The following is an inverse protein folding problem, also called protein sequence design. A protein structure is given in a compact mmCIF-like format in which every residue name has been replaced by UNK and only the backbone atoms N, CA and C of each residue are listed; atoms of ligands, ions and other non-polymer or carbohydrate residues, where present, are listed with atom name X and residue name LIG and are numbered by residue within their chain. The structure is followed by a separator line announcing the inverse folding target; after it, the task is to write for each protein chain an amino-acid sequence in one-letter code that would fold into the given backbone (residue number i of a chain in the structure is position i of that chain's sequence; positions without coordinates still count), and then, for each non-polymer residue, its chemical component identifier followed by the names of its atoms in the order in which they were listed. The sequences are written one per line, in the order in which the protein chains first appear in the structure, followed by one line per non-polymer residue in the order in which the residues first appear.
data_IF_107015631106
#
_entry.id   IF_107015631106
#
_cell.length_a   1.000
_cell.length_b   1.000
_cell.length_c   1.000
_cell.angle_alpha   90.00
_cell.angle_beta   90.00
_cell.angle_gamma   90.00
#
_symmetry.space_group_name_H-M   'P 1'
#
loop_
_entity.id
_entity.type
_entity.pdbx_description
1 polymer ?
#
# COMPACT_ATOMS: atom_id res chain seq x y z
N UNK A 1 45.18 -21.14 -18.95
CA UNK A 1 44.40 -21.34 -17.57
C UNK A 1 43.59 -20.38 -18.01
N UNK A 2 42.52 -20.37 -18.91
CA UNK A 2 41.45 -19.39 -18.86
C UNK A 2 39.86 -19.68 -18.40
N UNK A 3 40.10 -18.58 -17.32
CA UNK A 3 38.76 -18.23 -17.07
C UNK A 3 38.05 -17.87 -17.87
N UNK A 4 36.85 -18.60 -18.52
CA UNK A 4 35.73 -18.41 -19.10
C UNK A 4 34.39 -17.49 -18.08
N UNK A 5 34.46 -16.10 -17.93
CA UNK A 5 33.39 -15.68 -17.78
C UNK A 5 32.37 -16.04 -18.21
N UNK A 6 30.88 -16.85 -17.97
CA UNK A 6 30.06 -17.35 -18.30
C UNK A 6 29.16 -15.82 -18.06
N UNK A 7 28.50 -15.35 -19.06
CA UNK A 7 27.21 -14.43 -19.03
C UNK A 7 26.06 -15.02 -18.55
N UNK A 8 25.81 -14.77 -17.47
CA UNK A 8 24.51 -15.31 -17.52
C UNK A 8 23.18 -14.27 -19.01
N UNK A 9 22.93 -15.29 -19.31
CA UNK A 9 21.65 -14.90 -20.54
C UNK A 9 20.33 -15.06 -19.50
N UNK A 10 20.06 -13.91 -19.27
CA UNK A 10 18.59 -13.72 -18.78
C UNK A 10 17.59 -13.31 -19.88
N UNK A 11 17.02 -14.34 -20.54
CA UNK A 11 16.06 -14.41 -21.63
C UNK A 11 14.67 -14.23 -21.42
N UNK A 12 14.52 -12.77 -20.78
CA UNK A 12 13.29 -11.83 -20.28
C UNK A 12 12.19 -12.06 -21.76
N UNK A 13 11.11 -12.87 -21.35
CA UNK A 13 10.33 -12.95 -22.07
C UNK A 13 8.79 -11.78 -21.34
N UNK A 14 9.08 -10.90 -22.48
CA UNK A 14 8.48 -9.30 -22.20
C UNK A 14 7.35 -9.98 -22.14
N UNK A 15 6.23 -10.25 -21.55
CA UNK A 15 4.95 -9.50 -20.91
C UNK A 15 4.64 -8.87 -20.09
N UNK A 16 4.29 -7.12 -20.74
CA UNK A 16 4.21 -5.96 -19.51
C UNK A 16 3.61 -6.38 -18.13
N UNK A 17 4.39 -6.31 -17.38
CA UNK A 17 4.62 -5.35 -15.82
C UNK A 17 5.32 -6.35 -15.05
N UNK A 18 6.48 -4.87 -15.24
CA UNK A 18 7.81 -5.56 -14.37
C UNK A 18 8.19 -5.46 -12.89
N UNK A 19 7.90 -6.76 -12.48
CA UNK A 19 8.50 -6.73 -10.95
C UNK A 19 9.42 -7.97 -11.22
N UNK A 20 10.64 -7.42 -10.52
CA UNK A 20 11.45 -8.57 -10.43
C UNK A 20 11.47 -9.66 -9.27
N UNK A 21 10.89 -10.96 -9.62
CA UNK A 21 11.01 -12.10 -8.88
C UNK A 21 12.75 -12.00 -8.14
N UNK A 22 12.77 -12.16 -6.82
CA UNK A 22 14.24 -12.73 -6.01
C UNK A 22 13.90 -13.95 -5.65
N UNK A 23 15.01 -14.72 -5.74
CA UNK A 23 15.36 -15.75 -4.60
C UNK A 23 16.03 -15.23 -3.41
N UNK A 24 15.29 -15.20 -2.36
CA UNK A 24 16.34 -14.84 -1.19
C UNK A 24 17.32 -16.32 -1.03
N UNK A 25 17.86 -16.27 -1.69
CA UNK A 25 19.07 -17.55 -1.44
C UNK A 25 20.54 -16.69 -0.45
N UNK A 26 20.58 -16.56 0.31
CA UNK A 26 22.15 -16.34 1.45
C UNK A 26 23.09 -17.30 0.73
N UNK A 27 23.79 -16.38 -0.27
CA UNK A 27 25.29 -16.60 -0.34
C UNK A 27 25.30 -17.85 -1.79
N UNK A 28 24.49 -18.39 -2.46
CA UNK A 28 24.25 -19.69 -3.42
C UNK A 28 24.83 -18.90 -4.98
N UNK A 29 25.67 -18.74 -5.72
CA UNK A 29 25.94 -18.43 -6.90
C UNK A 29 25.54 -19.11 -8.10
N UNK A 30 25.23 -20.72 -7.77
CA UNK A 30 24.96 -21.98 -8.66
C UNK A 30 23.47 -22.09 -8.88
N UNK A 31 22.59 -21.76 -7.75
CA UNK A 31 21.26 -22.15 -8.19
C UNK A 31 20.60 -21.07 -8.79
N UNK A 32 19.85 -20.67 -10.26
CA UNK A 32 19.20 -19.89 -11.15
C UNK A 32 18.38 -20.32 -11.57
N UNK A 33 16.88 -20.57 -10.55
CA UNK A 33 15.90 -21.11 -11.73
C UNK A 33 15.38 -20.27 -12.70
N UNK A 34 14.70 -20.96 -13.47
CA UNK A 34 14.22 -20.20 -14.44
C UNK A 34 13.04 -19.92 -14.00
N UNK A 35 12.18 -18.62 -14.43
CA UNK A 35 10.72 -18.44 -13.77
C UNK A 35 9.94 -17.60 -14.77
N UNK A 36 9.01 -18.01 -14.90
CA UNK A 36 7.60 -17.45 -15.16
C UNK A 36 7.04 -16.64 -14.68
N UNK A 37 6.23 -15.14 -14.42
CA UNK A 37 5.10 -14.53 -13.61
C UNK A 37 3.83 -14.02 -14.72
N UNK A 38 2.80 -14.57 -14.38
CA UNK A 38 1.80 -14.43 -15.77
C UNK A 38 0.43 -13.46 -14.07
N UNK A 39 0.26 -12.80 -14.60
CA UNK A 39 -0.82 -11.88 -14.20
C UNK A 39 -2.45 -11.81 -14.54
N UNK A 40 -3.41 -12.00 -13.78
CA UNK A 40 -4.69 -12.27 -14.46
C UNK A 40 -5.95 -11.69 -13.01
N UNK A 41 -6.36 -10.55 -13.80
CA UNK A 41 -7.44 -10.22 -12.76
C UNK A 41 -6.50 -10.36 -10.88
N UNK A 42 -7.36 -10.86 -10.10
CA UNK A 42 -7.03 -11.07 -9.05
C UNK A 42 -6.32 -12.13 -7.88
N UNK A 43 -5.26 -13.14 -9.61
CA UNK A 43 -4.56 -14.30 -9.52
C UNK A 43 -3.44 -13.29 -10.51
N UNK A 44 -2.11 -14.38 -9.64
CA UNK A 44 -1.00 -14.46 -10.26
C UNK A 44 -0.34 -15.70 -10.48
N UNK A 45 0.48 -16.29 -11.37
CA UNK A 45 0.79 -17.39 -11.83
C UNK A 45 2.43 -17.13 -11.65
N UNK A 46 3.03 -18.13 -10.74
CA UNK A 46 4.52 -18.09 -10.52
C UNK A 46 4.80 -19.44 -11.21
N UNK A 47 5.52 -19.58 -11.97
CA UNK A 47 5.69 -20.78 -12.72
C UNK A 47 7.34 -21.31 -12.33
N UNK A 48 8.13 -22.21 -11.90
CA UNK A 48 9.14 -22.21 -11.54
C UNK A 48 9.52 -23.59 -12.43
N UNK A 49 10.81 -23.63 -13.01
CA UNK A 49 10.93 -24.46 -14.00
C UNK A 49 10.90 -26.00 -13.24
N UNK A 50 10.57 -27.09 -14.09
CA UNK A 50 10.41 -28.61 -13.35
C UNK A 50 11.50 -29.22 -13.79
N UNK A 51 12.57 -29.53 -13.76
CA UNK A 51 13.72 -30.57 -13.94
C UNK A 51 14.10 -31.05 -13.03
N UNK A 52 14.57 -32.21 -13.19
CA UNK A 52 14.86 -33.57 -11.95
C UNK A 52 16.17 -32.68 -11.31
N UNK A 53 16.72 -31.63 -11.61
CA UNK A 53 18.18 -31.01 -11.34
C UNK A 53 17.52 -30.01 -10.27
N UNK A 54 16.62 -29.07 -10.57
CA UNK A 54 15.67 -28.28 -9.97
C UNK A 54 15.07 -28.74 -8.66
N UNK A 55 14.60 -29.77 -8.97
CA UNK A 55 13.54 -30.46 -8.00
C UNK A 55 14.35 -30.80 -6.81
N UNK A 56 15.76 -31.69 -7.17
CA UNK A 56 16.70 -31.86 -6.48
C UNK A 56 16.62 -30.91 -5.44
N UNK A 57 17.46 -29.91 -5.54
CA UNK A 57 17.85 -28.52 -5.12
C UNK A 57 16.62 -28.10 -4.29
N UNK A 58 15.66 -27.89 -5.00
CA UNK A 58 14.16 -27.76 -4.10
C UNK A 58 13.50 -27.91 -3.32
N UNK A 59 13.33 -29.42 -3.03
CA UNK A 59 13.26 -30.39 -2.13
C UNK A 59 14.34 -30.00 -0.78
N UNK A 60 15.49 -30.50 -1.39
CA UNK A 60 16.71 -30.20 -0.19
C UNK A 60 16.63 -28.61 0.30
N UNK A 61 16.82 -27.72 -0.34
CA UNK A 61 17.11 -26.35 0.51
C UNK A 61 15.88 -25.89 0.83
N UNK A 62 14.60 -25.65 -0.21
CA UNK A 62 13.33 -25.31 0.36
C UNK A 62 13.76 -23.85 0.24
N UNK A 63 14.25 -22.93 -0.53
CA UNK A 63 14.29 -21.75 -0.70
C UNK A 63 12.96 -20.39 -0.37
N UNK A 64 13.49 -19.59 -0.18
CA UNK A 64 12.26 -18.81 0.08
C UNK A 64 11.88 -18.10 -1.44
N UNK A 65 11.25 -17.90 -2.31
CA UNK A 65 10.82 -17.04 -3.13
C UNK A 65 9.82 -15.81 -2.76
N UNK A 66 10.57 -14.71 -3.23
CA UNK A 66 9.63 -13.26 -3.23
C UNK A 66 8.95 -13.05 -4.47
N UNK A 67 8.36 -12.41 -4.38
CA UNK A 67 7.74 -12.08 -5.99
C UNK A 67 6.70 -10.48 -5.17
N UNK A 68 6.94 -9.66 -6.05
CA UNK A 68 6.32 -8.25 -5.54
C UNK A 68 4.93 -8.11 -6.32
N UNK A 69 4.14 -8.08 -5.25
CA UNK A 69 2.98 -8.13 -5.13
C UNK A 69 2.18 -6.37 -4.53
N UNK A 70 1.04 -6.72 -4.87
CA UNK A 70 -0.24 -5.28 -4.71
C UNK A 70 -1.09 -5.78 -3.68
N UNK A 71 -1.73 -7.26 -3.28
CA UNK A 71 -1.86 -7.75 -2.26
C UNK A 71 -1.95 -7.39 -1.18
N UNK A 72 -2.83 -7.17 0.25
CA UNK A 72 -2.68 -6.71 1.26
C UNK A 72 -3.07 -8.02 2.00
N UNK A 73 -3.46 -9.22 1.18
CA UNK A 73 -3.50 -10.85 1.81
C UNK A 73 -3.61 -11.52 0.58
N UNK A 74 -2.96 -12.80 0.64
CA UNK A 74 -2.85 -13.54 -0.61
C UNK A 74 -2.78 -14.96 0.30
N UNK A 75 -3.49 -15.54 -0.65
CA UNK A 75 -3.36 -16.96 -0.70
C UNK A 75 -2.44 -17.75 -1.53
N UNK A 76 -1.32 -18.59 -1.23
CA UNK A 76 -0.52 -19.29 -2.26
C UNK A 76 -0.70 -20.91 -2.24
N UNK A 77 -0.99 -20.99 -3.62
CA UNK A 77 -1.38 -22.70 -3.69
C UNK A 77 -0.13 -23.23 -4.58
N UNK A 78 0.35 -24.26 -4.15
CA UNK A 78 1.41 -24.79 -5.20
C UNK A 78 1.05 -25.99 -5.91
N UNK A 79 1.89 -26.32 -6.98
CA UNK A 79 1.89 -27.56 -8.16
C UNK A 79 1.57 -28.78 -6.95
N UNK A 80 0.19 -28.47 -7.67
CA UNK A 80 -0.99 -29.84 -6.63
C UNK A 80 -1.73 -29.67 -6.06
N UNK A 81 -2.49 -28.36 -5.61
CA UNK A 81 -3.20 -27.76 -5.21
C UNK A 81 -2.97 -27.63 -3.92
N UNK A 82 -1.37 -27.87 -3.50
CA UNK A 82 -1.16 -27.66 -1.76
C UNK A 82 -1.34 -26.47 -1.26
N UNK A 83 -2.16 -25.90 0.08
CA UNK A 83 -2.18 -24.47 0.10
C UNK A 83 -0.31 -24.44 1.32
N UNK A 84 0.39 -23.16 0.49
CA UNK A 84 1.54 -22.80 0.83
C UNK A 84 1.48 -21.73 1.83
N UNK A 85 2.02 -21.89 3.04
CA UNK A 85 2.28 -20.93 3.95
C UNK A 85 3.11 -19.50 3.19
N UNK A 86 2.52 -18.29 3.00
CA UNK A 86 3.04 -17.23 2.98
C UNK A 86 3.08 -15.81 3.70
N UNK A 87 4.16 -14.83 3.65
CA UNK A 87 4.04 -13.85 4.44
C UNK A 87 3.94 -12.43 3.04
N UNK A 88 3.37 -11.55 3.45
CA UNK A 88 3.46 -10.06 2.90
C UNK A 88 3.89 -8.98 3.22
N UNK A 89 4.80 -8.72 2.78
CA UNK A 89 5.97 -7.64 3.60
C UNK A 89 6.31 -6.80 2.42
N UNK A 90 6.67 -5.63 2.76
CA UNK A 90 6.96 -4.77 1.85
C UNK A 90 6.35 -4.27 0.28
N UNK A 91 5.05 -4.77 -0.22
CA UNK A 91 5.20 -5.26 -1.62
C UNK A 91 5.60 -6.01 -1.92
N UNK A 92 6.19 -7.04 -1.72
CA UNK A 92 6.52 -8.31 -2.01
C UNK A 92 5.63 -9.79 -1.00
N UNK A 93 5.34 -10.62 -1.88
CA UNK A 93 4.61 -11.84 -1.28
C UNK A 93 6.12 -13.36 -1.09
N UNK A 94 6.03 -13.35 0.23
CA UNK A 94 6.91 -14.38 0.49
C UNK A 94 6.38 -16.10 0.75
N UNK A 95 6.89 -17.08 0.15
CA UNK A 95 6.42 -18.15 0.54
C UNK A 95 7.87 -19.35 -0.11
N UNK A 96 7.60 -20.32 0.76
CA UNK A 96 8.44 -21.25 0.46
C UNK A 96 8.12 -22.47 -0.82
N UNK A 97 9.41 -22.55 -1.90
CA UNK A 97 9.17 -23.15 -2.98
C UNK A 97 10.05 -24.65 -2.73
N UNK A 98 9.42 -25.68 -2.53
CA UNK A 98 10.15 -26.83 -2.81
C UNK A 98 10.21 -28.07 -3.54
N UNK A 99 9.19 -27.45 -4.64
CA UNK A 99 9.48 -28.42 -6.07
C UNK A 99 9.49 -27.45 -7.33
N UNK A 100 9.35 -27.81 -8.60
CA UNK A 100 8.86 -26.84 -10.02
C UNK A 100 7.86 -27.33 -10.23
N UNK A 101 7.06 -26.19 -10.78
CA UNK A 101 5.87 -26.14 -11.18
C UNK A 101 5.06 -24.78 -11.24
N UNK A 102 3.80 -24.66 -10.82
CA UNK A 102 2.99 -23.61 -11.20
C UNK A 102 2.41 -23.54 -9.81
N UNK A 103 3.03 -22.34 -9.23
CA UNK A 103 2.45 -21.51 -8.11
C UNK A 103 1.61 -20.35 -8.46
N UNK A 104 0.22 -20.75 -7.61
CA UNK A 104 -1.04 -19.51 -8.11
C UNK A 104 -1.17 -18.96 -6.61
N UNK A 105 -0.77 -17.76 -6.84
CA UNK A 105 -1.14 -16.44 -5.68
C UNK A 105 -2.38 -15.82 -5.99
N UNK A 106 -3.34 -16.33 -5.04
CA UNK A 106 -4.77 -15.56 -5.30
C UNK A 106 -4.70 -14.12 -4.23
N UNK A 107 -5.11 -13.12 -4.70
CA UNK A 107 -5.69 -11.90 -3.80
C UNK A 107 -6.84 -12.24 -3.18
N UNK A 108 -6.34 -12.15 -1.64
CA UNK A 108 -7.81 -12.59 -0.57
C UNK A 108 -7.84 -10.89 0.31
N UNK A 109 -7.47 -10.24 -0.29
CA UNK A 109 -7.76 -8.74 0.40
C UNK A 109 -8.83 -8.43 0.36
N UNK A 110 -10.19 -8.58 1.49
CA UNK A 110 -11.28 -8.21 1.42
C UNK A 110 -11.89 -7.32 0.76
N UNK A 111 -12.69 -7.71 -0.27
CA UNK A 111 -13.55 -7.07 -0.27
C UNK A 111 -14.17 -5.80 0.48
N UNK A 112 -13.96 -4.42 -0.02
CA UNK A 112 -14.24 -3.22 1.32
C UNK A 112 -15.68 -3.76 1.40
N UNK A 113 -16.18 -3.61 2.62
CA UNK A 113 -17.41 -4.09 3.80
C UNK A 113 -18.46 -3.15 2.76
N UNK A 114 -19.53 -3.79 1.75
CA UNK A 114 -20.69 -3.28 1.67
C UNK A 114 -21.24 -2.62 2.86
N UNK A 115 -21.21 -1.33 2.95
CA UNK A 115 -21.84 -0.53 4.39
C UNK A 115 -23.59 -1.27 4.28
N UNK A 116 -24.32 -1.43 5.46
CA UNK A 116 -25.60 -1.37 4.95
C UNK A 116 -26.36 -0.10 4.92
N UNK A 117 -26.92 -0.25 4.09
CA UNK A 117 -27.93 0.81 3.56
C UNK A 117 -28.96 1.62 4.78
N UNK A 118 -28.59 2.64 5.09
CA UNK A 118 -29.29 3.39 5.64
C UNK A 118 -30.95 3.44 4.76
N UNK A 119 -32.06 3.61 5.37
CA UNK A 119 -33.19 3.60 4.41
C UNK A 119 -33.33 4.96 4.26
N UNK A 120 -33.97 4.91 2.29
CA UNK A 120 -33.56 5.95 1.83
C UNK A 120 -35.04 6.97 1.86
N UNK A 121 -34.35 8.32 1.74
CA UNK A 121 -34.84 9.31 1.47
C UNK A 121 -35.44 9.25 0.59
N UNK A 122 -36.80 9.64 -0.15
CA UNK A 122 -37.39 10.10 -2.02
C UNK A 122 -36.86 10.38 -2.56
N UNK A 123 -36.43 9.76 -3.84
CA UNK A 123 -35.86 10.56 -5.17
C UNK A 123 -36.36 11.59 -5.42
N UNK A 124 -35.11 12.61 -5.59
CA UNK A 124 -35.14 14.04 -7.03
C UNK A 124 -34.38 12.88 -8.19
N UNK A 125 -35.19 13.43 -9.20
CA UNK A 125 -34.59 12.75 -10.48
C UNK A 125 -32.68 13.09 -10.87
N UNK A 126 -32.19 12.27 -11.25
CA UNK A 126 -30.48 12.52 -11.64
C UNK A 126 -30.90 13.23 -13.24
N UNK A 127 -29.99 14.29 -12.93
CA UNK A 127 -29.77 14.66 -14.43
C UNK A 127 -28.76 14.42 -14.88
N UNK A 128 -29.57 13.47 -16.40
CA UNK A 128 -28.28 12.92 -17.14
C UNK A 128 -27.38 13.96 -17.29
N UNK A 129 -26.30 13.94 -17.41
CA UNK A 129 -25.16 14.11 -18.77
C UNK A 129 -23.77 14.13 -17.51
N UNK A 130 -22.65 13.89 -17.51
CA UNK A 130 -21.30 13.35 -18.05
C UNK A 130 -20.80 11.91 -17.68
N UNK A 131 -20.18 11.79 -18.89
CA UNK A 131 -19.01 10.88 -18.56
C UNK A 131 -18.33 11.23 -17.65
N UNK A 132 -17.90 10.49 -16.73
CA UNK A 132 -16.79 11.33 -15.72
C UNK A 132 -15.11 10.54 -16.57
N UNK A 133 -15.09 11.32 -16.98
CA UNK A 133 -13.54 10.13 -17.52
C UNK A 133 -12.74 10.52 -16.19
N UNK A 134 -12.02 9.53 -15.75
CA UNK A 134 -11.80 9.57 -14.44
C UNK A 134 -10.22 9.96 -14.59
N UNK A 135 -9.63 10.78 -13.80
CA UNK A 135 -8.50 11.51 -13.99
C UNK A 135 -7.27 10.84 -13.93
N UNK A 136 -7.25 9.60 -13.63
CA UNK A 136 -6.36 8.47 -13.81
C UNK A 136 -6.48 7.09 -14.52
N UNK A 137 -5.86 6.69 -15.01
CA UNK A 137 -6.12 5.02 -15.41
C UNK A 137 -6.75 3.82 -14.49
N UNK A 138 -5.82 4.37 -13.62
CA UNK A 138 -5.83 3.04 -12.73
C UNK A 138 -6.78 3.73 -11.60
N UNK A 139 -7.75 4.31 -12.00
CA UNK A 139 -8.52 4.82 -10.94
C UNK A 139 -9.87 4.21 -11.65
N UNK A 140 -11.02 3.76 -10.90
CA UNK A 140 -12.29 3.56 -11.53
C UNK A 140 -13.29 3.80 -10.84
N UNK A 141 -14.34 4.57 -11.36
CA UNK A 141 -15.30 5.21 -10.75
C UNK A 141 -16.12 4.49 -9.66
N UNK A 142 -16.00 2.74 -9.96
CA UNK A 142 -16.43 1.90 -8.99
C UNK A 142 -15.39 1.28 -8.07
N UNK A 143 -14.26 1.95 -8.11
CA UNK A 143 -13.26 1.80 -6.74
C UNK A 143 -14.18 2.61 -5.48
N UNK A 144 -13.66 1.91 -4.47
CA UNK A 144 -13.76 2.41 -3.07
C UNK A 144 -13.21 3.74 -2.43
N UNK A 145 -12.28 4.14 -2.79
CA UNK A 145 -11.27 5.52 -2.93
C UNK A 145 -11.46 6.46 -4.25
N UNK A 146 -12.83 6.17 -5.00
CA UNK A 146 -12.45 7.10 -6.82
C UNK A 146 -12.97 8.95 -6.09
N UNK A 147 -14.11 8.95 -4.97
CA UNK A 147 -14.28 9.86 -4.41
C UNK A 147 -13.16 10.80 -3.75
N UNK A 148 -12.45 9.73 -2.76
CA UNK A 148 -11.65 10.78 -2.31
C UNK A 148 -10.21 10.93 -3.25
N UNK A 149 -9.94 9.98 -4.54
CA UNK A 149 -8.67 10.41 -5.38
C UNK A 149 -9.12 11.65 -5.71
N UNK A 150 -10.54 11.63 -6.59
CA UNK A 150 -10.73 12.61 -7.33
C UNK A 150 -10.64 13.91 -6.32
N UNK A 151 -11.22 14.05 -5.22
CA UNK A 151 -11.01 14.94 -4.12
C UNK A 151 -10.06 16.18 -4.21
N UNK A 152 -8.77 14.87 -3.60
CA UNK A 152 -7.35 15.34 -3.04
C UNK A 152 -6.78 15.78 -4.31
N UNK A 153 -6.93 15.47 -5.48
CA UNK A 153 -5.82 15.84 -6.60
C UNK A 153 -6.92 17.09 -7.36
N UNK A 154 -8.18 17.41 -6.89
CA UNK A 154 -8.87 18.67 -7.53
C UNK A 154 -8.09 19.96 -6.71
N UNK A 155 -8.20 19.55 -5.55
CA UNK A 155 -7.33 20.20 -4.25
C UNK A 155 -5.69 20.60 -4.40
N UNK A 156 -5.16 19.93 -5.34
CA UNK A 156 -4.13 19.63 -6.05
C UNK A 156 -3.23 19.51 -4.54
N UNK A 157 -3.58 18.66 -3.76
CA UNK A 157 -2.97 17.49 -2.51
C UNK A 157 -2.09 16.38 -2.81
N UNK A 158 -2.97 15.86 -3.58
CA UNK A 158 -1.66 14.17 -4.18
C UNK A 158 -1.93 14.72 -5.87
N UNK A 159 -0.97 14.28 -6.26
CA UNK A 159 -1.28 13.87 -7.95
C UNK A 159 -0.72 12.63 -7.96
N UNK A 160 -0.90 11.73 -9.26
CA UNK A 160 -0.59 10.68 -10.31
C UNK A 160 0.65 10.96 -10.38
N UNK A 161 1.48 9.75 -10.72
CA UNK A 161 2.80 9.58 -11.87
C UNK A 161 2.77 8.97 -13.22
N UNK A 162 3.21 9.44 -13.64
CA UNK A 162 3.60 8.28 -15.49
C UNK A 162 3.01 7.31 -15.72
N UNK A 163 2.64 6.54 -14.26
CA UNK A 163 1.80 5.26 -14.54
C UNK A 163 0.36 5.44 -13.54
N UNK A 164 0.15 7.03 -13.24
CA UNK A 164 -1.68 6.56 -12.77
C UNK A 164 -1.06 7.25 -11.37
N UNK A 165 -2.34 7.05 -10.46
CA UNK A 165 -2.43 7.64 -9.25
C UNK A 165 -1.47 6.69 -8.51
N UNK A 166 -1.85 4.94 -8.69
CA UNK A 166 -1.11 4.00 -7.59
C UNK A 166 -1.48 3.52 -6.71
N UNK A 167 -2.80 3.82 -6.32
CA UNK A 167 -3.92 3.64 -5.12
C UNK A 167 -3.44 2.75 -4.02
N UNK A 168 -2.57 1.76 -4.38
CA UNK A 168 -2.09 0.36 -3.50
C UNK A 168 -0.88 0.62 -3.12
N UNK A 169 -0.05 1.73 -4.08
CA UNK A 169 1.13 2.12 -3.54
C UNK A 169 1.30 2.96 -1.49
N UNK A 170 2.20 2.04 -1.40
CA UNK A 170 2.41 2.36 0.17
C UNK A 170 3.42 3.91 0.03
N UNK A 171 2.92 4.52 0.73
CA UNK A 171 3.23 6.14 1.10
C UNK A 171 4.19 6.47 1.72
N UNK A 172 5.02 7.11 1.44
CA UNK A 172 6.24 7.65 2.09
C UNK A 172 6.32 8.52 3.40
N UNK A 173 6.69 8.80 4.20
CA UNK A 173 7.01 9.79 5.05
C UNK A 173 6.86 11.49 5.02
N UNK A 174 8.05 11.44 3.18
CA UNK A 174 8.22 12.83 2.60
C UNK A 174 7.49 12.90 2.18
N UNK A 175 6.22 12.54 1.29
CA UNK A 175 4.71 12.33 0.70
C UNK A 175 3.92 12.98 1.72
N UNK A 176 3.31 12.79 2.79
CA UNK A 176 2.88 13.14 4.10
C UNK A 176 3.13 14.27 4.37
N UNK A 177 4.53 14.64 4.32
CA UNK A 177 4.94 16.44 4.60
C UNK A 177 4.30 17.25 3.66
N UNK A 178 4.51 16.73 2.34
CA UNK A 178 4.67 17.43 1.48
C UNK A 178 2.72 17.42 1.22
N UNK A 179 2.30 17.00 1.20
CA UNK A 179 0.98 17.03 1.58
C UNK A 179 0.07 17.94 2.53
N UNK A 180 0.50 17.51 3.43
CA UNK A 180 0.36 18.37 4.86
C UNK A 180 1.12 19.96 4.87
N UNK A 181 2.07 20.25 3.79
CA UNK A 181 2.04 21.10 3.83
C UNK A 181 1.31 22.19 2.95
N UNK A 182 1.05 21.54 1.46
CA UNK A 182 -0.01 21.78 0.99
C UNK A 182 -1.02 22.28 1.26
N UNK A 183 -2.12 21.51 2.36
CA UNK A 183 -2.74 21.45 2.99
C UNK A 183 -3.16 23.14 4.33
N UNK A 184 -1.33 23.14 4.02
CA UNK A 184 -1.22 24.48 4.81
C UNK A 184 -1.10 26.09 4.06
N UNK A 185 -1.50 25.53 2.27
CA UNK A 185 -1.56 26.62 1.67
C UNK A 185 0.16 27.40 0.96
N UNK A 186 1.05 26.29 1.46
CA UNK A 186 2.59 26.10 1.37
C UNK A 186 3.00 25.82 -0.52
N UNK A 187 3.59 26.25 -0.91
CA UNK A 187 3.89 26.14 -2.33
C UNK A 187 5.79 25.13 -2.06
N UNK A 188 5.26 23.66 -1.95
CA UNK A 188 6.26 22.84 -1.68
C UNK A 188 6.89 22.39 -3.04
N UNK A 189 7.91 22.66 -3.48
CA UNK A 189 8.45 22.16 -5.06
C UNK A 189 9.79 22.35 -4.91
N UNK A 190 9.96 20.97 -5.26
CA UNK A 190 11.76 20.38 -5.32
C UNK A 190 11.58 19.72 -6.35
N UNK A 191 13.16 19.18 -7.04
CA UNK A 191 13.49 18.43 -7.80
C UNK A 191 14.55 17.45 -7.59
N UNK A 192 14.62 16.60 -7.94
CA UNK A 192 15.79 15.39 -7.68
C UNK A 192 15.81 14.64 -6.61
N UNK A 193 16.69 14.42 -6.25
CA UNK A 193 17.31 13.23 -4.56
C UNK A 193 16.08 13.54 -3.87
N UNK A 194 16.31 15.44 -3.04
CA UNK A 194 15.69 15.83 -1.92
C UNK A 194 14.29 16.68 -2.70
N UNK A 195 13.67 16.40 -3.24
CA UNK A 195 12.62 17.21 -3.78
C UNK A 195 11.23 17.46 -2.66
N UNK A 196 11.45 17.39 -1.69
CA UNK A 196 10.67 16.62 0.10
C UNK A 196 11.77 17.93 0.79
N UNK A 197 12.50 18.42 0.25
CA UNK A 197 13.49 18.98 1.33
C UNK A 197 12.56 20.63 1.96
N UNK A 198 11.65 20.72 1.45
CA UNK A 198 10.74 21.93 1.76
C UNK A 198 9.70 21.83 2.40
N UNK A 199 9.18 20.35 2.40
CA UNK A 199 7.85 19.99 3.10
C UNK A 199 8.96 19.45 4.14
N UNK A 200 9.68 18.80 4.41
CA UNK A 200 10.49 18.49 5.82
C UNK A 200 11.18 19.61 6.45
N UNK A 201 11.48 20.72 6.10
CA UNK A 201 11.96 21.63 6.98
C UNK A 201 10.34 22.54 7.75
N UNK A 202 9.51 22.21 6.55
CA UNK A 202 8.04 22.84 7.11
C UNK A 202 7.21 22.28 8.35
N UNK A 203 7.40 20.82 8.04
CA UNK A 203 6.94 19.68 9.07
C UNK A 203 7.56 19.49 10.15
N UNK A 204 9.00 19.48 10.26
CA UNK A 204 9.65 19.78 10.84
C UNK A 204 9.43 21.48 12.87
N UNK A 205 9.42 22.13 11.23
CA UNK A 205 9.86 23.67 12.11
C UNK A 205 8.14 23.74 12.95
N UNK A 206 7.08 23.09 12.21
CA UNK A 206 5.89 23.39 12.60
C UNK A 206 5.58 22.50 13.55
N UNK A 207 6.41 21.44 14.23
CA UNK A 207 6.05 19.96 15.24
C UNK A 207 5.25 19.01 14.68
N UNK A 208 4.84 18.98 13.38
CA UNK A 208 3.98 18.05 12.36
C UNK A 208 4.71 16.65 12.45
N UNK A 209 6.39 16.63 12.45
CA UNK A 209 7.46 15.26 12.28
C UNK A 209 8.60 16.12 12.66
N UNK A 210 9.04 15.20 13.07
CA UNK A 210 10.84 14.96 13.28
C UNK A 210 11.47 15.24 11.99
N UNK A 211 10.72 15.30 10.92
CA UNK A 211 11.20 15.22 9.99
C UNK A 211 12.60 13.96 9.25
N UNK A 212 12.37 13.12 10.17
CA UNK A 212 13.53 11.76 10.11
C UNK A 212 13.09 10.88 9.08
N UNK A 213 13.84 10.25 8.53
CA UNK A 213 13.51 9.05 7.96
C UNK A 213 12.35 9.19 6.43
N UNK A 214 12.99 10.31 5.58
CA UNK A 214 11.69 10.86 4.87
C UNK A 214 11.53 9.57 3.43
N UNK A 215 12.01 8.69 3.46
CA UNK A 215 11.72 7.70 2.29
C UNK A 215 11.02 6.18 3.11
N UNK A 216 11.04 6.38 4.57
CA UNK A 216 10.10 5.37 5.49
C UNK A 216 8.76 5.52 5.02
N UNK A 217 8.02 3.99 4.88
CA UNK A 217 6.75 4.40 4.77
C UNK A 217 6.30 4.26 6.04
N UNK A 218 4.76 5.54 5.78
CA UNK A 218 4.00 5.91 6.77
C UNK A 218 3.20 4.47 7.04
N UNK A 219 3.29 4.70 8.49
CA UNK A 219 1.87 3.49 8.93
C UNK A 219 0.76 4.44 9.57
N UNK A 220 -0.32 3.73 9.50
CA UNK A 220 -1.82 4.40 9.84
C UNK A 220 -1.73 5.15 11.14
N UNK A 221 -1.05 4.87 12.23
CA UNK A 221 -0.40 5.22 13.52
C UNK A 221 -0.24 6.76 13.23
N UNK A 222 1.34 6.75 12.99
CA UNK A 222 2.37 7.70 12.17
C UNK A 222 1.41 8.69 11.16
N UNK A 223 0.59 8.48 10.35
CA UNK A 223 -0.06 9.26 9.74
C UNK A 223 -1.12 10.21 10.64
N UNK A 224 -1.18 9.12 11.43
CA UNK A 224 -2.79 9.69 12.23
C UNK A 224 -1.92 11.07 13.42
N UNK A 225 -1.04 10.36 13.71
CA UNK A 225 -0.44 11.34 14.82
C UNK A 225 0.08 12.45 13.85
N UNK A 226 0.62 12.70 12.68
CA UNK A 226 0.94 13.75 11.93
C UNK A 226 -0.40 14.46 11.57
N UNK A 227 -1.15 13.66 11.07
CA UNK A 227 -2.41 14.72 10.94
C UNK A 227 -3.40 15.51 12.21
N UNK A 228 -3.46 14.56 13.16
CA UNK A 228 -3.65 15.31 14.90
C UNK A 228 -2.82 16.27 15.14
N UNK A 229 -1.57 16.50 14.94
CA UNK A 229 -0.78 17.45 15.53
C UNK A 229 -1.02 19.03 14.73
N UNK A 230 -1.48 18.46 13.25
CA UNK A 230 -1.66 19.76 12.15
C UNK A 230 -3.08 19.98 12.64
N UNK A 231 -4.20 19.14 13.17
CA UNK A 231 -5.43 19.78 13.40
C UNK A 231 -5.64 20.24 14.62
N UNK A 232 -4.45 20.08 15.46
CA UNK A 232 -3.94 20.85 16.81
C UNK A 232 -4.10 22.16 16.56
N UNK A 233 -3.02 22.34 15.36
CA UNK A 233 -2.15 23.94 14.94
C UNK A 233 -3.28 24.59 14.61
N UNK A 234 -4.17 23.91 13.29
CA UNK A 234 -5.24 24.77 12.59
C UNK A 234 -6.66 25.18 13.95
N UNK A 235 -6.59 24.71 15.32
CA UNK A 235 -7.63 24.72 15.52
C UNK A 235 -8.89 23.75 15.93
N UNK A 236 -8.36 22.71 14.77
CA UNK A 236 -9.89 21.60 14.44
C UNK A 236 -9.40 20.21 15.27
N UNK A 237 -8.63 20.10 15.81
CA UNK A 237 -8.75 18.98 17.09
C UNK A 237 -8.55 19.44 18.43
N UNK A 238 -9.79 18.96 19.39
CA UNK A 238 -9.31 19.11 20.54
C UNK A 238 -9.39 17.97 21.43
N UNK A 239 -8.76 17.91 23.07
CA UNK A 239 -8.32 17.01 23.92
C UNK A 239 -9.61 16.33 24.27
N UNK A 240 -11.07 16.59 23.44
CA UNK A 240 -12.05 15.46 23.69
C UNK A 240 -12.26 14.49 22.97
N UNK A 241 -11.37 13.61 22.94
CA UNK A 241 -11.52 12.21 21.93
C UNK A 241 -11.60 11.13 22.49
N UNK A 242 -12.96 11.24 23.59
CA UNK A 242 -14.00 9.68 24.26
C UNK A 242 -14.07 8.96 23.60
N UNK A 243 -13.53 8.65 22.21
CA UNK A 243 -13.96 7.74 21.36
C UNK A 243 -13.48 6.69 21.83
N UNK A 244 -14.18 5.96 22.02
CA UNK A 244 -14.78 4.22 22.27
C UNK A 244 -13.75 3.27 21.05
N UNK A 245 -12.56 3.40 21.74
CA UNK A 245 -11.70 2.46 20.72
C UNK A 245 -12.37 1.07 21.02
N UNK A 246 -13.09 0.61 22.05
CA UNK A 246 -13.58 -0.67 22.29
C UNK A 246 -14.47 -1.46 21.26
N UNK A 247 -14.42 -0.92 20.19
CA UNK A 247 -15.35 -1.84 19.03
C UNK A 247 -14.09 -2.35 17.98
N UNK A 248 -12.80 -1.96 17.95
CA UNK A 248 -11.77 -2.53 17.80
C UNK A 248 -11.12 -3.97 18.41
N UNK A 249 -10.68 -4.74 17.12
CA UNK A 249 -10.37 -5.82 17.95
C UNK A 249 -8.48 -5.69 17.94
N UNK A 250 -7.84 -4.85 17.41
CA UNK A 250 -6.94 -4.64 17.75
C UNK A 250 -6.07 -3.68 18.51
N UNK A 251 -6.66 -3.02 19.24
CA UNK A 251 -6.69 -1.57 20.21
C UNK A 251 -5.49 -1.16 21.00
N UNK A 252 -4.77 -2.74 21.46
CA UNK A 252 -3.72 -2.60 22.19
C UNK A 252 -3.05 -2.95 21.39
N UNK A 253 -2.81 -2.99 20.01
CA UNK A 253 -1.40 -3.02 19.14
C UNK A 253 -1.01 -1.47 19.13
N UNK A 254 -2.02 -0.06 18.86
CA UNK A 254 -1.66 1.22 19.06
C UNK A 254 -0.79 1.08 20.13
N UNK A 255 0.46 2.21 19.66
CA UNK A 255 1.46 2.41 20.48
C UNK A 255 0.89 3.75 21.35
N UNK A 256 1.75 3.53 22.35
CA UNK A 256 1.13 4.43 23.57
C UNK A 256 1.32 5.96 23.08
N UNK A 257 2.35 6.25 22.31
CA UNK A 257 2.46 7.46 21.30
C UNK A 257 1.75 7.89 20.59
N UNK A 258 0.84 7.16 19.92
CA UNK A 258 -0.06 7.13 19.17
C UNK A 258 -1.49 7.16 19.65
N UNK A 259 -1.97 7.02 20.49
CA UNK A 259 -3.19 6.89 21.08
C UNK A 259 -4.16 8.22 21.25
N UNK A 260 -3.46 8.84 21.86
CA UNK A 260 -4.39 10.34 21.26
C UNK A 260 -4.95 10.74 19.96
N UNK A 261 -3.91 10.31 19.35
CA UNK A 261 -4.17 10.94 17.75
C UNK A 261 -5.10 10.21 17.16
N UNK A 262 -4.91 8.28 17.85
CA UNK A 262 -5.98 7.69 16.52
C UNK A 262 -7.35 7.70 17.44
N UNK A 263 -7.49 8.20 19.25
CA UNK A 263 -8.43 8.27 19.36
C UNK A 263 -9.21 9.50 18.92
N UNK A 264 -8.61 10.84 18.23
CA UNK A 264 -9.28 11.89 17.86
C UNK A 264 -9.19 11.13 16.32
N UNK A 265 -8.74 10.44 15.52
CA UNK A 265 -8.81 10.06 14.37
C UNK A 265 -10.32 9.39 13.93
N UNK A 266 -10.27 8.30 15.17
CA UNK A 266 -11.38 7.91 14.98
C UNK A 266 -12.96 8.77 15.44
N UNK A 267 -12.94 9.55 16.54
CA UNK A 267 -14.01 9.82 17.26
C UNK A 267 -14.28 11.11 15.72
N UNK A 268 -13.45 11.45 15.26
CA UNK A 268 -13.35 12.17 14.03
C UNK A 268 -13.83 12.09 12.79
N UNK A 269 -14.28 10.62 13.16
CA UNK A 269 -14.51 9.72 11.62
C UNK A 269 -13.28 9.93 10.58
N UNK A 270 -12.50 10.23 10.78
CA UNK A 270 -11.02 9.84 9.73
C UNK A 270 -10.80 8.40 9.72
N UNK A 271 -10.37 8.09 10.31
CA UNK A 271 -9.82 5.87 10.32
C UNK A 271 -11.15 5.53 10.87
N UNK A 272 -12.11 4.86 10.14
CA UNK A 272 -13.37 3.95 10.60
C UNK A 272 -12.81 2.84 10.73
N UNK A 273 -11.32 1.95 10.28
CA UNK A 273 -11.05 0.98 10.58
C UNK A 273 -10.87 0.30 9.47
N UNK A 274 -10.64 -1.03 9.36
CA UNK A 274 -10.77 -2.08 8.48
C UNK A 274 -11.06 -3.44 9.15
N UNK A 275 -12.28 -4.26 8.63
CA UNK A 275 -12.62 -5.34 9.35
C UNK A 275 -12.71 -5.70 10.86
N UNK A 276 -13.23 -4.10 11.15
CA UNK A 276 -13.42 -4.26 12.70
C UNK A 276 -11.69 -3.99 13.69
N UNK A 277 -11.05 -3.57 12.22
CA UNK A 277 -9.40 -3.43 13.32
C UNK A 277 -8.95 -1.69 12.78
N UNK A 278 -7.90 -1.51 13.42
CA UNK A 278 -7.34 -0.13 12.86
C UNK A 278 -6.09 -0.45 12.14
N UNK A 279 -5.55 -1.29 12.13
CA UNK A 279 -4.60 -1.46 11.79
C UNK A 279 -3.19 -0.60 11.81
N UNK A 280 -2.92 -0.19 13.40
CA UNK A 280 -2.24 0.73 13.50
C UNK A 280 -0.52 0.41 13.32
N UNK A 281 -0.14 -0.16 13.03
CA UNK A 281 1.13 -0.81 12.70
C UNK A 281 0.95 -1.55 10.59
N UNK A 282 0.58 -1.21 10.10
CA UNK A 282 -0.02 -1.15 8.88
C UNK A 282 0.53 0.09 8.14
N UNK A 283 0.85 -0.42 7.49
CA UNK A 283 1.77 0.70 6.22
C UNK A 283 0.31 1.28 5.30
N UNK A 284 0.18 2.33 5.27
CA UNK A 284 -0.99 3.50 4.93
C UNK A 284 -0.46 3.63 3.17
N UNK A 285 -1.56 2.80 1.94
CA UNK A 285 -1.49 3.13 0.57
C UNK A 285 -2.18 4.68 0.64
N UNK A 286 -1.80 5.00 -0.70
CA UNK A 286 -2.38 6.25 -1.41
C UNK A 286 -4.08 6.10 -1.24
N UNK A 287 -4.55 5.59 -1.85
CA UNK A 287 -6.11 5.48 -1.66
C UNK A 287 -6.61 5.75 -0.25
N UNK A 288 -5.69 4.94 0.99
CA UNK A 288 -6.10 5.13 2.62
C UNK A 288 -5.84 6.32 3.08
N UNK A 289 -4.76 7.03 2.28
CA UNK A 289 -5.01 8.24 2.46
C UNK A 289 -4.86 9.47 2.03
N UNK A 290 -5.79 9.55 0.84
CA UNK A 290 -6.49 9.81 0.27
C UNK A 290 -7.83 10.08 0.64
N UNK A 291 -8.48 8.66 1.52
CA UNK A 291 -9.59 8.49 1.82
C UNK A 291 -9.60 9.39 3.20
N UNK A 292 -8.30 9.13 3.85
CA UNK A 292 -8.32 9.92 5.50
C UNK A 292 -8.39 11.33 5.04
N UNK A 293 -7.64 12.10 4.16
CA UNK A 293 -7.65 12.93 3.98
C UNK A 293 -8.77 13.52 3.55
N UNK A 294 -9.76 13.40 2.58
CA UNK A 294 -10.84 13.71 2.04
C UNK A 294 -12.24 13.76 3.52
N UNK A 295 -12.24 13.00 4.25
CA UNK A 295 -13.14 13.10 5.09
C UNK A 295 -12.65 13.75 6.50
N UNK A 296 -11.49 13.92 6.90
CA UNK A 296 -10.84 15.36 7.14
C UNK A 296 -11.22 16.68 6.73
N UNK A 297 -11.13 16.67 5.91
CA UNK A 297 -11.30 18.00 4.78
C UNK A 297 -13.09 18.33 4.57
N UNK A 298 -13.96 17.34 5.04
CA UNK A 298 -15.31 17.19 4.72
C UNK A 298 -15.70 17.82 6.61
N UNK A 299 -14.94 18.47 7.04
CA UNK A 299 -15.69 18.95 8.45
C UNK A 299 -14.83 20.22 8.84
#
# INVERSE_FOLDING_TARGET
MRHMKKLCSILLVLALSLGLCTFALANDTEFDPQLTVETSGSTMRVTVVDTKENNAILTARKPTLSVPCSYASASVTGPGDEPIDCTIENGEIFFVVARGGTYTITDRTPAAPVTPVAPSKPADKPDETKPTETTYPDVQPTDWYYEAVEAVTEKGLMSGTDNGFEPNLATSRAMIWTVLARMDGKTVSGSGSEWYAASQSWASENGVSDGSDPNGRITREQFAAMLYRYALRQGRAGADAAANFAGFADVESVSDWARDAMRWAVSSGVINGIDGRLCPQGEATRAQIATMLQRYLEK
#
